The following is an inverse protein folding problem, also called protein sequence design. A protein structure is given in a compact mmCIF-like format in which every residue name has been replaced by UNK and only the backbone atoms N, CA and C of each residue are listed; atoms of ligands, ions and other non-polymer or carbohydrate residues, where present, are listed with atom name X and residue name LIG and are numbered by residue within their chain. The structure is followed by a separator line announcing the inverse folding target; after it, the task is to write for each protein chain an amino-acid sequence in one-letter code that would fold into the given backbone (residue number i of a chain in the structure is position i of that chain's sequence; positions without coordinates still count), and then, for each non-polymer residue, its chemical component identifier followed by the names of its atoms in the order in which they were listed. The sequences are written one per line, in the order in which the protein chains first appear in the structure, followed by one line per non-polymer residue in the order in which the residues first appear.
data_IF_600449455286
#
_entry.id   IF_600449455286
#
_cell.length_a   1.000
_cell.length_b   1.000
_cell.length_c   1.000
_cell.angle_alpha   90.00
_cell.angle_beta   90.00
_cell.angle_gamma   90.00
#
_symmetry.space_group_name_H-M   'P 1'
#
loop_
_entity.id
_entity.type
_entity.pdbx_description
1 polymer ?
#
# COMPACT_ATOMS: atom_id res chain seq x y z
N UNK A 1 16.11 -16.03 -41.06
CA UNK A 1 16.13 -16.27 -39.43
C UNK A 1 17.27 -17.41 -39.61
N UNK A 2 18.54 -16.84 -38.95
CA UNK A 2 19.57 -17.79 -38.46
C UNK A 2 19.56 -18.62 -37.09
N UNK A 3 19.90 -19.37 -37.50
CA UNK A 3 19.69 -20.00 -35.92
C UNK A 3 20.50 -19.48 -34.99
N UNK A 4 20.33 -18.78 -34.06
CA UNK A 4 21.37 -18.83 -32.95
C UNK A 4 21.53 -19.51 -32.27
N UNK A 5 22.54 -19.84 -31.81
CA UNK A 5 22.99 -20.53 -30.86
C UNK A 5 22.34 -20.37 -29.43
N UNK A 6 21.88 -21.35 -28.60
CA UNK A 6 21.21 -21.76 -27.54
C UNK A 6 21.98 -20.79 -26.58
N UNK A 7 23.79 -20.78 -27.02
CA UNK A 7 24.38 -20.07 -25.91
C UNK A 7 24.28 -18.06 -26.23
N UNK A 8 23.84 -17.74 -27.45
CA UNK A 8 23.43 -16.02 -27.77
C UNK A 8 22.44 -16.07 -27.09
N UNK A 9 21.31 -17.22 -26.99
CA UNK A 9 19.49 -16.87 -26.46
C UNK A 9 20.07 -16.74 -24.89
N UNK A 10 20.72 -17.88 -24.00
CA UNK A 10 21.32 -17.61 -22.59
C UNK A 10 21.88 -16.11 -22.56
N UNK A 11 22.89 -15.62 -23.10
CA UNK A 11 23.32 -14.46 -23.06
C UNK A 11 22.64 -13.18 -23.60
N UNK A 12 21.84 -13.21 -24.42
CA UNK A 12 20.89 -12.20 -24.46
C UNK A 12 19.89 -11.84 -23.03
N UNK A 13 19.14 -13.02 -22.97
CA UNK A 13 18.61 -13.34 -21.41
C UNK A 13 19.48 -13.04 -20.06
N UNK A 14 20.76 -12.92 -20.07
CA UNK A 14 21.15 -12.96 -18.62
C UNK A 14 21.63 -11.00 -18.84
N UNK A 15 22.46 -10.50 -19.93
CA UNK A 15 22.78 -9.73 -20.56
C UNK A 15 21.79 -8.62 -21.37
N UNK A 16 20.84 -8.45 -21.69
CA UNK A 16 19.80 -8.02 -22.15
C UNK A 16 19.81 -8.00 -23.98
N UNK A 17 19.32 -7.20 -24.03
CA UNK A 17 19.89 -6.71 -25.94
C UNK A 17 19.81 -5.25 -25.39
N UNK A 18 20.71 -5.20 -26.46
CA UNK A 18 20.87 -2.99 -27.23
C UNK A 18 20.10 -3.04 -28.20
N UNK A 19 18.90 -2.21 -28.48
CA UNK A 19 18.42 -2.23 -29.43
C UNK A 19 18.62 -0.94 -29.97
N UNK A 20 18.85 -0.68 -30.71
CA UNK A 20 18.88 0.74 -31.96
C UNK A 20 17.15 0.89 -33.11
N UNK A 21 16.55 1.43 -32.00
CA UNK A 21 14.93 1.89 -32.78
C UNK A 21 15.03 3.28 -33.67
N UNK A 22 16.53 3.65 -33.60
CA UNK A 22 16.39 5.25 -34.03
C UNK A 22 15.47 6.44 -33.38
N UNK A 23 14.65 5.96 -32.50
CA UNK A 23 14.36 7.09 -31.56
C UNK A 23 14.53 6.59 -29.97
N UNK A 24 15.09 8.25 -30.14
CA UNK A 24 15.76 8.53 -28.41
C UNK A 24 15.13 7.90 -27.18
N UNK A 25 14.12 8.20 -27.16
CA UNK A 25 13.55 7.61 -26.33
C UNK A 25 13.25 5.91 -25.80
N UNK A 26 12.96 5.38 -27.18
CA UNK A 26 12.54 4.28 -27.00
C UNK A 26 13.69 3.37 -26.99
N UNK A 27 14.93 3.74 -27.40
CA UNK A 27 16.31 3.50 -27.30
C UNK A 27 17.03 3.37 -25.91
N UNK A 28 16.35 4.88 -25.34
CA UNK A 28 16.81 5.07 -23.95
C UNK A 28 16.29 3.94 -23.03
N UNK A 29 14.84 3.33 -22.92
CA UNK A 29 14.04 2.66 -22.14
C UNK A 29 14.45 1.05 -22.60
N UNK A 30 14.67 0.91 -23.71
CA UNK A 30 14.74 -0.67 -24.56
C UNK A 30 16.48 -0.77 -24.15
N UNK A 31 17.76 0.09 -24.16
CA UNK A 31 18.84 -0.06 -23.93
C UNK A 31 19.49 -0.34 -22.62
N UNK A 32 18.69 0.20 -21.96
CA UNK A 32 18.34 -0.19 -19.91
C UNK A 32 18.25 -1.43 -19.41
N UNK A 33 17.52 -2.08 -20.35
CA UNK A 33 17.15 -3.23 -20.16
C UNK A 33 18.72 -4.26 -20.14
N UNK A 34 19.19 -4.34 -19.21
CA UNK A 34 20.26 -5.49 -19.22
C UNK A 34 20.00 -6.69 -18.51
N UNK A 35 19.06 -6.93 -19.08
CA UNK A 35 18.67 -8.85 -18.53
C UNK A 35 18.78 -9.02 -16.94
N UNK A 36 19.06 -10.28 -17.08
CA UNK A 36 18.83 -10.66 -15.38
C UNK A 36 19.80 -9.75 -14.49
N UNK A 37 21.34 -9.52 -15.40
CA UNK A 37 22.23 -8.77 -14.81
C UNK A 37 21.84 -7.60 -14.24
N UNK A 38 20.73 -6.97 -14.84
CA UNK A 38 20.78 -5.33 -14.75
C UNK A 38 19.39 -5.46 -13.81
N UNK A 39 18.58 -6.77 -13.26
CA UNK A 39 17.78 -6.73 -11.94
C UNK A 39 18.56 -7.19 -10.71
N UNK A 40 19.95 -7.76 -11.08
CA UNK A 40 20.39 -8.09 -9.45
C UNK A 40 20.74 -7.48 -8.96
N UNK A 41 20.90 -6.27 -8.77
CA UNK A 41 20.91 -5.11 -8.24
C UNK A 41 20.04 -4.54 -6.99
N UNK A 42 18.60 -4.64 -8.24
CA UNK A 42 17.21 -4.39 -7.55
C UNK A 42 17.18 -5.18 -6.64
N UNK A 43 17.55 -7.04 -6.87
CA UNK A 43 17.73 -8.21 -6.35
C UNK A 43 18.28 -7.78 -5.04
N UNK A 44 19.16 -7.78 -5.00
CA UNK A 44 20.73 -7.11 -3.57
C UNK A 44 19.75 -6.20 -2.69
N UNK A 45 19.41 -5.34 -3.26
CA UNK A 45 18.82 -4.53 -2.53
C UNK A 45 17.43 -4.47 -1.78
N UNK A 46 16.45 -5.45 -2.13
CA UNK A 46 15.21 -5.85 -1.63
C UNK A 46 15.45 -6.91 -1.02
N UNK A 47 16.84 -7.68 -1.00
CA UNK A 47 17.54 -8.52 -0.11
C UNK A 47 17.67 -7.63 1.57
N UNK A 48 18.70 -7.06 1.23
CA UNK A 48 18.93 -6.27 2.13
C UNK A 48 17.93 -5.08 2.46
N UNK A 49 17.28 -4.64 2.43
CA UNK A 49 16.13 -3.87 2.62
C UNK A 49 15.07 -4.68 3.39
N UNK A 50 14.62 -5.82 3.30
CA UNK A 50 14.02 -7.22 3.68
C UNK A 50 14.34 -7.42 5.08
N UNK A 51 15.96 -7.65 4.97
CA UNK A 51 16.95 -8.23 6.12
C UNK A 51 16.90 -7.16 7.29
N UNK A 52 16.74 -5.69 6.69
CA UNK A 52 16.53 -4.62 8.03
C UNK A 52 15.32 -4.25 8.43
N UNK A 53 14.36 -4.40 7.39
CA UNK A 53 13.01 -4.28 7.74
C UNK A 53 12.39 -5.02 9.33
N UNK A 54 12.52 -6.61 8.68
CA UNK A 54 12.34 -7.57 9.70
C UNK A 54 13.76 -7.22 10.69
N UNK A 55 14.68 -7.05 10.87
CA UNK A 55 15.36 -6.56 12.25
C UNK A 55 14.53 -5.37 13.02
N UNK A 56 13.95 -4.07 12.18
CA UNK A 56 12.91 -3.18 12.88
C UNK A 56 11.70 -3.59 13.20
N UNK A 57 11.41 -4.73 12.80
CA UNK A 57 9.96 -5.23 12.75
C UNK A 57 10.34 -6.10 14.15
N UNK A 58 11.25 -7.19 14.59
CA UNK A 58 11.38 -7.81 15.41
C UNK A 58 12.06 -7.07 16.54
N UNK A 59 12.35 -6.00 16.50
CA UNK A 59 13.00 -4.76 17.68
C UNK A 59 11.05 -4.04 18.43
N UNK A 60 10.28 -4.24 17.66
CA UNK A 60 9.11 -3.85 18.16
C UNK A 60 9.28 -1.74 18.17
N UNK A 61 9.99 -1.55 16.89
CA UNK A 61 10.41 0.15 17.66
C UNK A 61 8.94 0.31 16.78
N UNK A 62 8.14 0.18 15.67
CA UNK A 62 7.00 0.76 14.91
C UNK A 62 5.88 0.29 16.10
N UNK A 63 5.54 -0.86 16.21
CA UNK A 63 4.63 -1.25 17.42
C UNK A 63 4.45 0.37 18.90
N UNK A 64 5.72 0.15 19.47
CA UNK A 64 6.07 0.80 20.49
C UNK A 64 5.50 2.39 20.17
N UNK A 65 6.12 3.05 18.73
CA UNK A 65 5.42 4.14 18.78
C UNK A 65 4.30 4.58 18.32
N UNK A 66 3.86 3.41 17.37
CA UNK A 66 2.04 3.70 16.75
C UNK A 66 1.04 2.88 17.60
N UNK A 67 1.66 2.08 18.83
CA UNK A 67 1.20 1.20 19.67
C UNK A 67 0.28 2.30 21.26
N UNK A 68 0.71 3.25 21.23
CA UNK A 68 0.13 3.96 21.85
C UNK A 68 -0.71 5.13 21.45
N UNK A 69 -0.86 5.44 19.99
CA UNK A 69 -1.71 5.73 19.28
C UNK A 69 -2.75 5.81 19.05
N UNK A 70 -3.21 3.98 19.81
CA UNK A 70 -4.41 3.37 19.07
C UNK A 70 -5.28 3.62 20.21
N UNK A 71 -4.84 4.40 21.57
CA UNK A 71 -5.99 4.58 22.52
C UNK A 71 -6.17 6.09 22.33
N UNK A 72 -5.89 7.05 21.19
CA UNK A 72 -6.20 8.42 21.12
C UNK A 72 -7.46 8.30 19.88
N UNK A 73 -7.23 6.95 19.43
CA UNK A 73 -7.97 6.53 18.31
C UNK A 73 -10.13 6.83 18.22
N UNK A 74 -10.34 7.56 18.49
CA UNK A 74 -11.95 7.44 18.78
C UNK A 74 -13.24 7.45 17.74
N UNK A 75 -12.68 8.31 16.14
CA UNK A 75 -13.17 7.90 15.05
C UNK A 75 -12.90 7.88 14.12
N UNK A 76 -13.92 7.18 13.32
CA UNK A 76 -13.03 6.64 11.90
C UNK A 76 -12.47 7.24 10.82
N UNK A 77 -11.97 8.37 10.54
CA UNK A 77 -11.35 9.93 10.35
C UNK A 77 -10.10 9.16 10.53
N UNK A 78 -10.18 9.91 12.18
CA UNK A 78 -8.90 9.45 12.73
C UNK A 78 -7.86 8.19 12.59
N UNK A 79 -8.59 6.98 13.00
CA UNK A 79 -8.01 5.55 12.63
C UNK A 79 -7.48 5.63 11.01
N UNK A 80 -8.25 5.98 10.36
CA UNK A 80 -7.63 6.08 8.63
C UNK A 80 -6.28 6.53 8.42
N UNK A 81 -6.74 7.96 8.87
CA UNK A 81 -5.28 9.12 9.08
C UNK A 81 -4.43 8.54 9.80
N UNK A 82 -4.53 7.94 10.88
CA UNK A 82 -3.38 7.27 11.60
C UNK A 82 -2.55 5.82 10.79
N UNK A 83 -3.21 5.18 10.38
CA UNK A 83 -3.03 3.71 9.24
C UNK A 83 -2.49 4.47 8.11
N UNK A 84 -2.80 5.52 7.34
CA UNK A 84 -2.31 6.06 6.11
C UNK A 84 -0.68 6.41 6.83
N UNK A 85 -0.87 7.20 7.44
CA UNK A 85 0.37 7.66 8.17
C UNK A 85 1.77 7.38 8.75
N UNK A 86 1.42 6.06 8.94
CA UNK A 86 2.01 4.96 9.66
C UNK A 86 2.70 4.06 8.53
N UNK A 87 1.76 3.60 7.57
CA UNK A 87 1.88 3.14 6.55
C UNK A 87 3.25 3.81 5.30
N UNK A 88 2.93 5.11 5.45
CA UNK A 88 4.05 6.24 4.71
C UNK A 88 4.96 6.43 5.38
N UNK A 89 5.23 5.90 6.93
CA UNK A 89 6.31 6.24 7.64
C UNK A 89 7.13 5.02 7.83
N UNK A 90 5.91 3.68 7.84
CA UNK A 90 7.05 2.21 7.24
C UNK A 90 7.40 2.26 6.24
N UNK A 91 6.89 2.65 5.23
CA UNK A 91 7.50 2.70 3.48
C UNK A 91 9.02 3.74 3.21
N UNK A 92 9.05 4.85 4.49
CA UNK A 92 9.71 5.53 4.17
C UNK A 92 11.08 4.54 5.17
N UNK A 93 10.44 4.22 6.18
CA UNK A 93 11.90 3.80 7.44
C UNK A 93 12.20 2.27 6.95
N UNK A 94 11.26 1.15 6.53
CA UNK A 94 11.73 0.20 6.35
C UNK A 94 12.17 -0.19 4.62
N UNK A 95 11.74 0.46 3.59
CA UNK A 95 12.59 0.84 2.53
C UNK A 95 11.68 -0.04 1.73
N UNK A 96 10.54 -0.63 1.61
CA UNK A 96 9.83 -1.91 1.42
C UNK A 96 8.08 -1.56 1.41
N UNK A 97 7.35 -1.29 0.25
CA UNK A 97 6.27 -1.45 0.27
C UNK A 97 5.25 -2.98 1.41
N UNK A 98 5.66 -4.08 1.29
CA UNK A 98 5.38 -5.32 2.16
C UNK A 98 5.28 -4.91 3.69
N UNK A 99 6.30 -4.03 3.76
CA UNK A 99 6.39 -4.05 5.81
C UNK A 99 5.45 -2.70 5.64
N UNK A 100 5.26 -1.97 4.63
CA UNK A 100 4.67 -0.40 4.68
C UNK A 100 3.33 -1.31 4.92
N UNK A 101 2.71 -2.07 4.15
CA UNK A 101 1.16 -3.09 4.65
C UNK A 101 1.49 -3.93 6.23
N UNK A 102 2.49 -4.65 6.04
CA UNK A 102 2.30 -5.92 6.72
C UNK A 102 2.43 -5.56 8.63
N UNK A 103 3.43 -4.58 8.93
CA UNK A 103 3.32 -4.05 10.51
C UNK A 103 2.70 -3.12 10.58
N UNK A 104 1.58 -2.22 9.70
CA UNK A 104 0.40 -1.49 10.33
C UNK A 104 -0.64 -2.30 10.29
N UNK A 105 -0.97 -3.18 9.46
CA UNK A 105 -1.97 -4.07 9.47
C UNK A 105 -2.51 -4.99 10.70
N UNK A 106 -1.44 -5.59 11.83
CA UNK A 106 -1.97 -6.12 12.92
C UNK A 106 -1.77 -4.84 13.95
N UNK A 107 -1.30 -3.59 13.64
CA UNK A 107 -1.47 -3.01 14.60
C UNK A 107 -2.88 -2.12 14.65
N UNK A 108 -3.27 -1.94 13.38
CA UNK A 108 -4.82 -1.10 13.50
C UNK A 108 -5.72 -2.00 13.26
N UNK A 109 -5.72 -3.61 13.36
CA UNK A 109 -6.84 -4.19 12.93
C UNK A 109 -7.91 -4.69 13.96
N UNK A 110 -7.97 -4.63 15.34
CA UNK A 110 -8.43 -4.45 16.19
C UNK A 110 -9.11 -3.22 16.85
N UNK A 111 -8.96 -1.78 16.04
CA UNK A 111 -9.03 -1.04 16.12
C UNK A 111 -10.26 -0.88 14.73
N UNK A 112 -10.27 -1.33 13.97
CA UNK A 112 -11.14 -1.33 12.69
C UNK A 112 -12.07 -2.25 12.96
N UNK A 113 -12.10 -3.60 13.65
CA UNK A 113 -13.08 -4.15 14.52
C UNK A 113 -13.98 -3.71 15.30
N UNK A 114 -13.41 -2.79 16.53
CA UNK A 114 -13.62 -2.21 17.62
C UNK A 114 -14.59 -0.88 17.14
N UNK A 115 -14.21 -0.12 15.92
CA UNK A 115 -15.42 0.91 15.22
C UNK A 115 -16.56 0.49 14.05
N UNK A 116 -15.98 -1.05 13.93
CA UNK A 116 -17.50 -1.69 13.57
C UNK A 116 -17.37 -1.69 11.41
N UNK A 117 -15.90 -1.75 11.53
CA UNK A 117 -15.38 -1.34 9.95
C UNK A 117 -15.07 -3.16 9.77
N UNK A 118 -15.26 -2.93 8.03
CA UNK A 118 -15.07 -4.17 7.64
C UNK A 118 -13.42 -4.52 6.95
N UNK A 119 -12.73 -5.44 7.57
CA UNK A 119 -11.37 -5.70 7.15
C UNK A 119 -10.89 -5.27 5.75
N UNK A 120 -11.55 -5.52 4.44
CA UNK A 120 -11.66 -4.28 3.70
C UNK A 120 -11.25 -2.95 3.37
N UNK A 121 -11.52 -2.43 4.77
CA UNK A 121 -11.81 -1.17 5.13
C UNK A 121 -10.35 -0.80 5.16
N UNK A 122 -9.22 -1.89 6.30
CA UNK A 122 -8.12 -1.66 6.39
C UNK A 122 -7.28 -2.10 5.39
N UNK A 123 -7.60 -2.98 4.64
CA UNK A 123 -6.51 -2.88 3.21
C UNK A 123 -6.59 -2.27 2.38
N UNK A 124 -8.04 -1.69 2.32
CA UNK A 124 -7.79 -0.37 1.55
C UNK A 124 -7.27 1.07 2.25
N UNK A 125 -6.94 1.06 3.07
CA UNK A 125 -6.49 2.56 3.34
C UNK A 125 -4.08 2.04 4.04
N UNK A 126 -4.48 0.87 3.97
CA UNK A 126 -2.96 0.37 3.35
C UNK A 126 -2.53 0.01 2.07
N UNK A 127 -3.82 0.37 1.22
CA UNK A 127 -3.22 0.29 -0.22
C UNK A 127 -2.94 1.52 -0.38
N UNK A 128 -4.18 2.54 0.11
CA UNK A 128 -4.26 4.16 -0.17
C UNK A 128 -2.62 4.62 -0.22
N UNK A 129 -2.13 4.18 0.99
CA UNK A 129 -0.48 4.97 0.90
C UNK A 129 0.54 3.98 0.88
N UNK A 130 0.57 2.87 1.52
CA UNK A 130 1.80 1.83 1.55
C UNK A 130 2.37 1.47 0.40
N UNK A 131 1.15 1.06 -0.87
CA UNK A 131 1.56 0.43 -1.95
C UNK A 131 1.65 1.80 -3.06
N UNK A 132 0.75 3.31 -2.69
CA UNK A 132 0.77 4.45 -3.78
C UNK A 132 2.35 4.73 -3.02
N UNK A 133 2.69 5.07 -2.17
CA UNK A 133 3.59 6.31 -1.43
C UNK A 133 5.44 5.51 -1.56
N UNK A 134 5.12 3.81 -1.64
CA UNK A 134 6.52 2.92 -1.60
C UNK A 134 7.40 3.47 -2.95
N UNK A 135 7.06 3.94 -4.09
CA UNK A 135 7.38 4.33 -5.02
C UNK A 135 8.66 5.47 -5.18
N UNK A 136 7.33 6.58 -3.99
CA UNK A 136 7.87 8.00 -3.93
C UNK A 136 9.28 7.87 -3.20
N UNK A 137 9.77 7.01 -2.59
CA UNK A 137 10.96 6.99 -1.72
C UNK A 137 12.21 6.10 -2.68
N UNK A 138 13.26 7.16 -3.02
CA UNK A 138 14.26 6.23 -3.45
C UNK A 138 14.96 5.66 -3.36
N UNK A 139 14.90 5.37 -1.98
CA UNK A 139 15.36 3.62 -1.06
C UNK A 139 14.63 2.55 -0.84
N UNK A 140 13.54 2.76 -1.62
CA UNK A 140 12.83 1.49 -1.46
C UNK A 140 12.92 0.63 -2.53
N UNK A 141 12.57 -0.49 -2.61
CA UNK A 141 12.60 -1.40 -3.59
C UNK A 141 11.87 -0.44 -4.87
N UNK A 142 10.70 -0.52 -5.03
CA UNK A 142 9.91 0.28 -5.40
C UNK A 142 10.66 1.11 -6.28
N UNK A 143 10.94 2.49 -5.75
CA UNK A 143 11.64 3.69 -6.14
C UNK A 143 12.93 3.09 -6.78
N UNK A 144 13.82 2.48 -6.13
CA UNK A 144 14.80 1.89 -6.88
C UNK A 144 14.52 1.31 -8.12
N UNK A 145 13.34 0.40 -8.50
CA UNK A 145 13.02 -0.05 -9.69
C UNK A 145 13.00 1.19 -10.43
N UNK A 146 11.81 1.64 -10.27
CA UNK A 146 11.36 3.22 -11.05
C UNK A 146 12.72 3.74 -11.89
N UNK A 147 13.71 3.94 -10.78
CA UNK A 147 14.79 4.96 -11.42
C UNK A 147 15.76 4.17 -12.02
N UNK A 148 15.80 2.98 -11.83
CA UNK A 148 16.10 1.96 -13.06
C UNK A 148 15.86 2.11 -14.41
N UNK A 149 14.08 1.86 -14.14
CA UNK A 149 13.48 2.03 -15.60
C UNK A 149 13.66 3.36 -16.54
N UNK A 150 13.42 4.26 -15.60
CA UNK A 150 12.72 5.40 -15.98
C UNK A 150 14.33 6.06 -16.10
N UNK A 151 15.90 5.85 -15.64
CA UNK A 151 16.39 6.76 -15.82
C UNK A 151 17.02 8.18 -14.96
N UNK A 152 15.56 8.27 -14.19
CA UNK A 152 15.62 9.51 -13.29
C UNK A 152 15.20 9.54 -12.03
N UNK A 153 15.66 9.75 -10.49
CA UNK A 153 15.10 9.54 -9.83
C UNK A 153 13.99 9.75 -9.30
N UNK A 154 12.88 9.22 -8.23
CA UNK A 154 11.60 9.75 -7.58
C UNK A 154 11.52 10.91 -7.48
N UNK A 155 12.55 11.88 -6.74
CA UNK A 155 12.33 12.89 -6.38
C UNK A 155 11.91 14.26 -7.51
N UNK A 156 12.54 13.65 -8.93
CA UNK A 156 12.14 14.47 -10.26
C UNK A 156 10.80 14.38 -10.82
N UNK A 157 10.40 13.17 -10.61
CA UNK A 157 8.38 13.19 -10.93
C UNK A 157 7.84 13.00 -9.77
N UNK A 158 8.31 13.45 -8.63
CA UNK A 158 7.08 13.49 -7.77
C UNK A 158 6.27 14.57 -7.47
N UNK A 159 6.63 15.86 -7.87
CA UNK A 159 5.78 16.65 -8.31
C UNK A 159 4.37 16.18 -9.44
N UNK A 160 4.41 15.86 -10.15
CA UNK A 160 4.10 14.99 -11.09
C UNK A 160 3.11 13.36 -10.82
N UNK A 161 3.40 13.28 -9.68
CA UNK A 161 2.61 11.63 -9.58
C UNK A 161 1.56 12.24 -8.19
N UNK A 162 0.34 12.59 -9.44
CA UNK A 162 -0.62 13.48 -8.57
C UNK A 162 -1.93 12.54 -8.22
N UNK A 163 -1.47 10.92 -8.65
CA UNK A 163 -2.36 10.00 -8.22
C UNK A 163 -1.92 9.35 -6.90
N UNK A 164 -0.67 9.71 -6.79
CA UNK A 164 0.05 8.99 -5.10
C UNK A 164 0.17 9.67 -4.16
N UNK A 165 0.28 11.31 -4.49
CA UNK A 165 -0.17 12.02 -3.51
C UNK A 165 -1.45 12.71 -2.82
N UNK A 166 -2.50 13.00 -3.86
CA UNK A 166 -3.79 13.02 -3.88
C UNK A 166 -4.46 12.13 -3.12
N UNK A 167 -4.30 10.55 -3.86
CA UNK A 167 -5.14 8.90 -2.90
C UNK A 167 -5.44 9.54 -1.52
N UNK A 168 -4.12 9.60 -0.65
CA UNK A 168 -4.22 9.16 0.40
C UNK A 168 -5.07 10.48 1.26
N UNK A 169 -4.77 11.50 1.08
CA UNK A 169 -5.65 13.14 0.93
C UNK A 169 -6.54 12.82 0.49
N UNK A 170 -7.70 12.24 -0.38
CA UNK A 170 -9.11 11.57 -0.49
C UNK A 170 -9.59 11.19 -0.07
N UNK A 171 -8.68 9.64 0.30
CA UNK A 171 -8.91 8.12 1.40
C UNK A 171 -9.32 9.54 2.54
N UNK A 172 -8.51 9.86 3.18
CA UNK A 172 -8.71 10.41 4.60
C UNK A 172 -9.77 11.72 4.19
N UNK A 173 -10.08 12.56 3.62
CA UNK A 173 -11.29 13.45 3.69
C UNK A 173 -12.35 12.60 3.26
N UNK A 174 -12.91 11.66 2.52
CA UNK A 174 -14.19 11.05 2.08
C UNK A 174 -14.66 10.47 3.88
N UNK A 175 -13.18 9.65 4.18
CA UNK A 175 -13.23 9.08 5.31
C UNK A 175 -13.94 10.11 6.75
N UNK A 176 -13.48 10.96 6.72
CA UNK A 176 -13.51 12.39 7.77
C UNK A 176 -15.00 12.28 7.75
N UNK A 177 -15.50 12.75 6.28
CA UNK A 177 -16.85 13.21 6.03
C UNK A 177 -18.09 12.08 6.39
N UNK A 178 -17.53 10.95 6.39
CA UNK A 178 -18.31 9.26 6.72
C UNK A 178 -18.77 8.59 5.45
N UNK A 179 -17.76 9.11 4.46
CA UNK A 179 -17.94 8.63 2.78
C UNK A 179 -17.25 7.84 2.42
N UNK A 180 -17.30 6.77 1.57
CA UNK A 180 -16.60 5.58 1.41
C UNK A 180 -16.14 4.79 2.39
N UNK A 181 -17.09 4.63 2.79
CA UNK A 181 -16.96 3.44 4.00
C UNK A 181 -17.14 1.67 3.82
N UNK A 182 -16.44 1.42 4.30
CA UNK A 182 -17.02 -0.01 4.48
C UNK A 182 -17.04 -0.85 5.86
N UNK A 183 -18.32 -1.42 5.99
CA UNK A 183 -18.95 -1.71 7.37
C UNK A 183 -18.58 -3.60 7.18
N UNK A 184 -18.43 -3.38 8.48
CA UNK A 184 -18.52 -5.20 8.88
C UNK A 184 -19.48 -6.22 8.22
N UNK A 185 -20.63 -5.71 8.25
CA UNK A 185 -22.03 -6.42 7.58
C UNK A 185 -22.08 -6.32 6.26
N UNK A 186 -20.59 -5.86 5.79
CA UNK A 186 -20.69 -5.80 3.93
C UNK A 186 -21.41 -4.86 3.69
N UNK A 187 -22.08 -3.52 3.97
CA UNK A 187 -22.43 -2.49 3.56
C UNK A 187 -21.63 -1.51 3.36
N UNK A 188 -21.67 -0.62 2.35
CA UNK A 188 -20.61 0.38 1.48
C UNK A 188 -21.46 1.81 1.61
N UNK A 189 -20.92 2.52 2.31
CA UNK A 189 -21.37 4.11 2.33
C UNK A 189 -20.70 4.46 0.94
N UNK A 190 -21.18 5.01 -0.12
CA UNK A 190 -20.36 5.54 -1.50
C UNK A 190 -20.05 7.21 -1.31
N UNK A 191 -19.29 7.52 -1.84
CA UNK A 191 -19.02 9.23 -2.05
C UNK A 191 -20.34 10.10 -1.86
N UNK A 192 -21.29 9.85 -2.47
CA UNK A 192 -22.54 10.96 -1.75
C UNK A 192 -23.03 9.96 -0.54
N UNK A 193 -22.40 9.37 0.22
CA UNK A 193 -23.45 9.52 1.45
C UNK A 193 -24.40 8.51 1.63
N UNK A 194 -24.92 7.65 0.60
CA UNK A 194 -25.59 6.50 0.08
C UNK A 194 -24.98 5.34 0.67
N UNK A 195 -26.12 4.38 1.88
CA UNK A 195 -25.36 3.27 2.27
C UNK A 195 -25.97 2.09 1.20
N UNK A 196 -25.33 1.11 0.45
CA UNK A 196 -26.03 0.23 -0.09
C UNK A 196 -25.38 -1.22 0.70
N UNK A 197 -26.30 -2.16 0.43
CA UNK A 197 -26.17 -3.56 1.33
C UNK A 197 -24.90 -4.21 0.40
N UNK A 198 -23.83 -4.64 0.52
CA UNK A 198 -22.88 -5.48 0.00
C UNK A 198 -22.45 -6.47 0.60
N UNK A 199 -21.68 -7.20 0.15
CA UNK A 199 -21.05 -9.13 0.54
C UNK A 199 -20.07 -8.25 1.95
N UNK A 200 -20.18 -8.97 2.92
CA UNK A 200 -18.79 -9.07 3.92
C UNK A 200 -17.79 -9.47 3.64
N UNK A 201 -16.51 -8.69 3.84
CA UNK A 201 -15.47 -9.59 3.46
C UNK A 201 -15.21 -10.33 4.38
N UNK A 202 -14.19 -11.47 3.92
CA UNK A 202 -13.48 -12.09 4.76
C UNK A 202 -12.56 -12.10 6.22
N UNK A 203 -13.09 -12.29 7.54
CA UNK A 203 -12.45 -11.77 8.14
C UNK A 203 -12.18 -13.11 8.77
N UNK A 204 -11.52 -13.33 10.24
CA UNK A 204 -11.55 -14.72 11.04
C UNK A 204 -12.77 -14.49 11.74
N UNK A 205 -13.64 -15.72 11.67
CA UNK A 205 -14.75 -15.25 12.63
C UNK A 205 -15.35 -14.68 13.46
N UNK A 206 -14.18 -14.97 14.97
CA UNK A 206 -14.42 -14.45 15.49
C UNK A 206 -14.16 -12.57 15.67
N UNK A 207 -13.13 -12.19 14.56
CA UNK A 207 -12.98 -10.72 14.59
C UNK A 207 -14.16 -10.32 13.63
N UNK A 208 -14.93 -10.81 13.49
CA UNK A 208 -16.11 -10.29 12.07
C UNK A 208 -17.65 -10.82 12.87
N UNK A 209 -17.48 -11.17 14.04
CA UNK A 209 -18.24 -11.22 15.10
C UNK A 209 -18.45 -10.38 16.22
N UNK A 210 -17.37 -10.24 16.69
CA UNK A 210 -16.86 -8.41 16.98
C UNK A 210 -17.30 -7.62 16.36
N UNK A 211 -16.67 -7.32 15.49
CA UNK A 211 -16.90 -5.83 14.37
C UNK A 211 -18.62 -5.87 14.27
N UNK A 212 -19.45 -7.27 14.08
CA UNK A 212 -20.87 -6.75 13.81
C UNK A 212 -21.68 -6.02 14.95
N UNK A 213 -21.11 -7.04 16.33
CA UNK A 213 -21.68 -6.25 17.28
C UNK A 213 -21.70 -4.68 17.57
N UNK A 214 -20.02 -4.74 17.70
CA UNK A 214 -19.73 -3.13 17.60
C UNK A 214 -20.98 -2.24 16.56
N UNK A 215 -20.51 -2.63 15.29
CA UNK A 215 -21.47 -1.69 14.13
C UNK A 215 -22.62 -1.61 14.62
N UNK A 216 -23.81 -2.69 15.48
CA UNK A 216 -25.18 -2.44 15.89
C UNK A 216 -24.51 -1.99 17.18
N UNK A 217 -23.88 -2.07 17.70
CA UNK A 217 -24.04 -0.88 18.83
C UNK A 217 -24.01 0.49 18.70
N UNK A 218 -23.12 0.79 17.55
CA UNK A 218 -22.90 2.05 16.28
C UNK A 218 -24.01 2.70 16.16
N UNK A 219 -24.59 1.80 15.24
CA UNK A 219 -26.06 2.21 15.19
C UNK A 219 -27.14 2.35 15.58
N UNK A 220 -27.34 1.54 16.67
CA UNK A 220 -27.97 2.09 17.96
C UNK A 220 -27.56 3.65 18.57
N UNK A 221 -26.62 3.77 18.61
CA UNK A 221 -25.92 5.13 19.30
C UNK A 221 -25.99 6.16 17.96
N UNK A 222 -26.55 5.85 16.49
CA UNK A 222 -26.42 6.71 15.81
C UNK A 222 -25.27 7.49 15.47
N UNK A 223 -24.11 6.65 15.65
CA UNK A 223 -22.45 6.94 15.37
C UNK A 223 -21.90 6.28 14.07
N UNK A 224 -23.66 5.44 13.19
CA UNK A 224 -23.24 4.53 12.03
C UNK A 224 -24.30 4.41 11.17
N UNK A 225 -24.20 4.57 10.07
CA UNK A 225 -25.40 5.25 8.92
C UNK A 225 -25.98 3.23 9.26
N UNK A 226 -27.39 3.79 8.92
CA UNK A 226 -28.50 2.76 9.05
C UNK A 226 -28.92 2.22 7.17
N UNK A 227 -28.66 1.39 7.30
CA UNK A 227 -29.23 1.10 5.53
C UNK A 227 -30.47 1.12 5.52
N UNK A 228 -29.98 2.24 4.05
CA UNK A 228 -31.26 2.40 3.27
C UNK A 228 -31.69 1.28 2.75
N UNK A 229 -32.99 0.67 3.07
CA UNK A 229 -33.35 -0.99 2.41
C UNK A 229 -34.12 -0.09 1.05
#
# INVERSE_FOLDING_TARGET
YGSRALGDIFNMLHNGIVVETGNEVADSILGKAGGMNGTMWTINLILLALAYGGALERCGCVERLFGGLKHKIHSVGSLILATLLTSIFCDATMCDQFLGIGVPAPIYADKYDELGLGRNMLSRSLEDAGTLWAVMFPWTGCGAYQTGVLGMSPLVFFPYAFVNLLNPIFAYVTAAFGRNIFWADGSYTNIFGKTKAGKPAGAPEEAHAKALANLEARRAAGKAPKINA
#
